data_IF_315438295692
#
_entry.id   IF_315438295692
#
_cell.length_a   1.000
_cell.length_b   1.000
_cell.length_c   1.000
_cell.angle_alpha   90.00
_cell.angle_beta   90.00
_cell.angle_gamma   90.00
#
_symmetry.space_group_name_H-M   'P 1'
#
loop_
_entity.id
_entity.type
_entity.pdbx_description
1 polymer ?
#
# COMPACT_ATOMS: atom_id res chain seq x y z
N UNK A 1 36.18 6.72 -34.71
CA UNK A 1 35.55 4.99 -34.40
C UNK A 1 35.66 4.52 -33.56
N UNK A 2 37.09 4.06 -33.11
CA UNK A 2 37.48 3.79 -31.80
C UNK A 2 37.55 3.60 -30.61
N UNK A 3 37.26 5.24 -30.17
CA UNK A 3 37.05 5.50 -28.93
C UNK A 3 35.54 5.73 -28.34
N UNK A 4 34.66 5.36 -29.39
CA UNK A 4 33.13 5.57 -29.56
C UNK A 4 32.68 4.67 -29.01
N UNK A 5 33.07 3.37 -29.65
CA UNK A 5 33.16 2.04 -29.43
C UNK A 5 34.24 1.38 -27.96
N UNK A 6 34.60 1.92 -27.35
CA UNK A 6 35.39 1.52 -26.27
C UNK A 6 34.83 1.86 -25.41
N UNK A 7 34.40 3.55 -25.05
CA UNK A 7 33.00 4.08 -24.10
C UNK A 7 32.08 3.41 -24.32
N UNK A 8 31.41 2.82 -25.21
CA UNK A 8 29.69 2.00 -25.49
C UNK A 8 30.50 0.83 -24.54
N UNK A 9 31.22 -0.13 -24.91
CA UNK A 9 31.85 -0.93 -24.26
C UNK A 9 32.30 -0.60 -22.52
N UNK A 10 32.30 -0.25 -22.47
CA UNK A 10 32.64 0.49 -21.16
C UNK A 10 31.35 0.82 -20.06
N UNK A 11 30.60 1.76 -20.83
CA UNK A 11 29.29 1.68 -20.79
C UNK A 11 28.33 1.15 -20.38
N UNK A 12 28.52 -0.08 -21.22
CA UNK A 12 27.53 -1.11 -21.50
C UNK A 12 28.06 -2.21 -19.63
N UNK A 13 28.74 -2.31 -19.28
CA UNK A 13 29.26 -3.03 -18.13
C UNK A 13 28.91 -2.12 -17.02
N UNK A 14 29.28 -0.94 -16.92
CA UNK A 14 29.22 0.00 -15.75
C UNK A 14 28.12 -0.05 -15.12
N UNK A 15 27.33 0.42 -15.96
CA UNK A 15 26.47 1.46 -15.92
C UNK A 15 25.04 0.04 -15.07
N UNK A 16 25.26 -1.32 -15.85
CA UNK A 16 24.52 -2.39 -14.53
C UNK A 16 24.91 -2.75 -13.56
N UNK A 17 26.52 -2.11 -13.39
CA UNK A 17 27.34 -2.77 -12.25
C UNK A 17 26.49 -1.61 -11.07
N UNK A 18 26.89 -0.28 -11.83
CA UNK A 18 26.15 0.89 -10.62
C UNK A 18 25.18 0.73 -9.89
N UNK A 19 24.00 0.25 -11.05
CA UNK A 19 22.65 0.05 -11.10
C UNK A 19 22.36 -1.34 -9.95
N UNK A 20 23.41 -2.14 -10.13
CA UNK A 20 23.29 -3.50 -9.26
C UNK A 20 23.71 -3.16 -7.31
N UNK A 21 24.80 -1.96 -7.58
CA UNK A 21 25.14 -1.62 -5.79
C UNK A 21 23.63 -0.88 -5.67
N UNK A 22 23.33 0.13 -6.44
CA UNK A 22 22.06 0.93 -5.85
C UNK A 22 21.22 -0.50 -5.42
N UNK A 23 20.93 -1.05 -6.27
CA UNK A 23 19.82 -1.72 -6.06
C UNK A 23 19.48 -2.74 -4.50
N UNK A 24 21.30 -3.20 -4.71
CA UNK A 24 21.74 -3.95 -3.19
C UNK A 24 21.75 -3.04 -2.21
N UNK A 25 21.84 -2.14 -1.93
CA UNK A 25 21.60 -1.16 -0.46
C UNK A 25 19.80 -1.10 -0.59
N UNK A 26 19.41 -0.86 -1.77
CA UNK A 26 17.93 -0.92 -0.89
C UNK A 26 17.22 -2.17 -0.73
N UNK A 27 17.68 -2.85 -1.58
CA UNK A 27 17.56 -4.69 -0.93
C UNK A 27 17.57 -5.14 0.77
N UNK A 28 18.89 -4.84 0.64
CA UNK A 28 19.48 -5.15 2.38
C UNK A 28 18.30 -4.12 3.22
N UNK A 29 17.81 -2.72 3.01
CA UNK A 29 16.78 -2.11 4.31
C UNK A 29 15.52 -2.77 4.07
N UNK A 30 15.17 -3.46 2.95
CA UNK A 30 14.13 -3.99 2.93
C UNK A 30 13.82 -5.86 3.76
N UNK A 31 15.02 -6.00 3.49
CA UNK A 31 15.37 -7.64 3.96
C UNK A 31 16.00 -7.14 5.51
N UNK A 32 16.01 -6.18 5.94
CA UNK A 32 16.27 -5.56 7.18
C UNK A 32 14.90 -5.75 7.63
N UNK A 33 13.64 -4.82 7.21
CA UNK A 33 12.22 -4.77 7.56
C UNK A 33 11.64 -6.13 7.82
N UNK A 34 11.94 -7.00 6.47
CA UNK A 34 11.13 -8.67 6.21
C UNK A 34 11.94 -9.16 7.31
N UNK A 35 13.17 -9.10 7.69
CA UNK A 35 13.59 -9.98 8.87
C UNK A 35 13.20 -9.75 10.13
N UNK A 36 12.43 -8.32 10.85
CA UNK A 36 11.85 -8.16 11.96
C UNK A 36 10.15 -8.62 11.55
N UNK A 37 9.68 -8.43 10.75
CA UNK A 37 8.45 -9.21 10.42
C UNK A 37 8.62 -10.59 9.84
N UNK A 38 9.52 -11.03 9.84
CA UNK A 38 9.77 -12.71 10.02
C UNK A 38 9.46 -13.22 11.41
N UNK A 39 10.48 -12.41 12.40
CA UNK A 39 10.62 -12.70 13.91
C UNK A 39 9.37 -12.51 14.28
N UNK A 40 8.69 -11.30 14.47
CA UNK A 40 7.20 -11.21 14.58
C UNK A 40 6.46 -12.34 14.62
N UNK A 41 6.25 -12.34 13.14
CA UNK A 41 5.19 -13.68 13.03
C UNK A 41 5.86 -15.04 13.36
N UNK A 42 6.54 -14.96 13.59
CA UNK A 42 7.27 -16.52 14.06
C UNK A 42 6.53 -16.47 15.61
N UNK A 43 7.37 -15.47 16.08
CA UNK A 43 6.74 -15.24 17.94
C UNK A 43 5.34 -15.37 17.79
N UNK A 44 4.59 -14.57 16.73
CA UNK A 44 3.56 -15.03 17.13
C UNK A 44 2.44 -16.10 16.36
N UNK A 45 3.56 -17.11 15.63
CA UNK A 45 2.90 -18.54 15.49
C UNK A 45 3.00 -19.26 16.34
N UNK A 46 4.04 -19.22 17.28
CA UNK A 46 4.50 -19.84 18.65
C UNK A 46 3.93 -19.73 20.01
N UNK A 47 2.54 -18.41 19.72
CA UNK A 47 2.21 -18.40 20.90
C UNK A 47 0.56 -19.14 21.36
N UNK A 48 0.69 -18.63 21.96
CA UNK A 48 -1.24 -19.93 22.50
C UNK A 48 -2.30 -19.64 21.76
N UNK A 49 -3.18 -20.46 21.99
CA UNK A 49 -4.23 -20.71 21.21
C UNK A 49 -5.10 -19.29 21.35
N UNK A 50 -5.14 -18.83 22.05
CA UNK A 50 -5.63 -18.00 22.40
C UNK A 50 -5.18 -16.41 21.52
N UNK A 51 -4.07 -16.30 21.27
CA UNK A 51 -4.03 -15.45 20.82
C UNK A 51 -4.04 -15.53 19.06
N UNK A 52 -3.68 -17.47 18.80
CA UNK A 52 -4.03 -17.30 17.64
C UNK A 52 -5.26 -17.31 16.92
N UNK A 53 -6.62 -17.11 17.76
CA UNK A 53 -8.24 -17.30 17.87
C UNK A 53 -8.04 -15.45 17.14
N UNK A 54 -7.49 -14.97 18.71
CA UNK A 54 -7.79 -13.26 18.30
C UNK A 54 -7.00 -13.01 17.15
N UNK A 55 -5.80 -13.50 16.46
CA UNK A 55 -5.44 -13.23 15.30
C UNK A 55 -6.21 -13.28 13.74
N UNK A 56 -6.82 -14.83 14.34
CA UNK A 56 -7.97 -14.91 13.50
C UNK A 56 -9.02 -14.46 13.05
N UNK A 57 -9.53 -14.04 13.78
CA UNK A 57 -10.91 -12.97 14.15
C UNK A 57 -10.98 -11.58 13.58
N UNK A 58 -9.26 -10.73 13.48
CA UNK A 58 -8.58 -10.13 12.98
C UNK A 58 -8.44 -10.12 11.74
N UNK A 59 -7.79 -11.05 11.43
CA UNK A 59 -7.67 -11.28 10.06
C UNK A 59 -9.06 -11.43 9.04
N UNK A 60 -10.12 -12.16 9.38
CA UNK A 60 -11.36 -12.22 8.91
C UNK A 60 -11.99 -10.51 8.91
N UNK A 61 -11.71 -9.96 10.10
CA UNK A 61 -12.24 -8.42 10.19
C UNK A 61 -11.85 -7.63 8.74
N UNK A 62 -10.56 -7.90 9.06
CA UNK A 62 -9.36 -6.99 7.87
C UNK A 62 -10.13 -7.22 6.75
N UNK A 63 -9.83 -8.73 5.86
CA UNK A 63 -10.49 -8.49 4.51
C UNK A 63 -11.77 -8.05 4.28
N UNK A 64 -12.85 -7.37 5.58
CA UNK A 64 -14.18 -6.95 4.94
C UNK A 64 -13.43 -5.58 4.92
N UNK A 65 -12.53 -4.74 5.55
CA UNK A 65 -12.07 -3.39 5.58
C UNK A 65 -11.93 -3.06 4.18
N UNK A 66 -12.86 -1.92 3.07
CA UNK A 66 -12.33 -1.18 2.17
C UNK A 66 -11.16 -0.55 2.47
N UNK A 67 -9.76 -0.77 2.48
CA UNK A 67 -8.79 0.58 1.89
C UNK A 67 -9.56 1.90 1.48
N UNK A 68 -9.66 2.98 1.99
CA UNK A 68 -10.18 4.22 1.32
C UNK A 68 -8.40 5.22 1.10
N UNK A 69 -8.66 5.21 -0.22
CA UNK A 69 -7.33 6.07 -0.41
C UNK A 69 -8.12 7.34 -0.85
N UNK A 70 -7.01 8.31 -0.92
CA UNK A 70 -7.31 9.80 -1.20
C UNK A 70 -7.94 10.49 -2.61
N UNK A 71 -8.34 9.50 -3.05
CA UNK A 71 -8.94 9.37 -4.72
C UNK A 71 -10.44 8.83 -4.20
N UNK A 72 -10.80 8.27 -2.83
CA UNK A 72 -11.73 7.47 -2.56
C UNK A 72 -12.56 8.57 -1.63
N UNK A 73 -12.14 9.74 -1.10
CA UNK A 73 -12.61 10.54 0.07
C UNK A 73 -13.24 11.49 -0.90
N UNK A 74 -14.54 12.06 -1.25
CA UNK A 74 -15.66 12.62 -1.17
C UNK A 74 -15.30 14.12 -0.49
N UNK A 75 -14.96 14.15 0.61
CA UNK A 75 -14.79 15.08 1.52
C UNK A 75 -13.24 15.17 2.27
N UNK A 76 -12.16 16.28 1.94
CA UNK A 76 -11.26 16.44 2.91
C UNK A 76 -11.04 17.55 3.54
N UNK A 77 -10.98 17.90 4.90
CA UNK A 77 -10.47 18.68 5.55
C UNK A 77 -9.12 19.66 5.34
N UNK A 78 -8.43 18.95 4.61
CA UNK A 78 -7.05 19.32 4.04
C UNK A 78 -7.51 20.39 2.53
N UNK A 79 -8.45 19.57 2.04
CA UNK A 79 -8.99 20.57 0.89
C UNK A 79 -10.03 21.86 0.84
N UNK A 80 -9.71 22.78 -0.07
CA UNK A 80 -10.37 24.04 0.10
C UNK A 80 -11.72 23.50 -0.47
N UNK A 81 -13.21 23.80 -0.18
CA UNK A 81 -14.18 23.82 -0.79
C UNK A 81 -14.53 23.67 -2.39
N UNK A 82 -13.87 25.18 -2.60
CA UNK A 82 -14.03 25.78 -4.11
C UNK A 82 -13.20 23.86 -4.73
N UNK A 83 -12.17 23.48 -4.34
CA UNK A 83 -11.53 22.19 -4.81
C UNK A 83 -11.58 21.40 -4.93
N UNK A 84 -12.76 20.97 -4.07
CA UNK A 84 -14.06 19.62 -4.13
C UNK A 84 -14.37 19.45 -5.28
N UNK A 85 -14.40 18.14 -5.82
CA UNK A 85 -15.03 17.96 -7.76
C UNK A 85 -16.20 17.92 -7.00
N UNK A 86 -17.34 18.41 -7.94
CA UNK A 86 -18.50 18.48 -8.04
C UNK A 86 -19.13 16.67 -8.87
N UNK A 87 -18.20 16.37 -9.01
CA UNK A 87 -18.50 15.16 -9.72
C UNK A 87 -18.58 14.11 -8.75
N UNK A 88 -18.70 14.07 -7.25
CA UNK A 88 -19.12 13.10 -6.55
C UNK A 88 -19.86 13.43 -5.95
N UNK A 89 -20.85 14.46 -6.03
CA UNK A 89 -21.94 14.90 -5.82
C UNK A 89 -23.05 14.02 -6.22
N UNK A 90 -22.90 13.76 -7.53
CA UNK A 90 -24.63 12.95 -7.69
C UNK A 90 -24.49 11.41 -7.78
N UNK A 91 -23.54 10.97 -8.37
CA UNK A 91 -23.88 9.38 -7.71
C UNK A 91 -23.50 8.29 -6.61
N UNK A 92 -22.46 9.34 -5.28
CA UNK A 92 -22.16 8.62 -4.33
C UNK A 92 -23.40 9.33 -3.32
N UNK A 93 -24.05 10.36 -3.48
CA UNK A 93 -25.22 10.57 -2.66
C UNK A 93 -26.65 9.62 -2.99
N UNK A 94 -26.41 9.57 -4.30
CA UNK A 94 -28.19 8.94 -4.28
C UNK A 94 -27.45 7.71 -3.58
N UNK A 95 -26.54 6.68 -3.90
CA UNK A 95 -26.27 5.60 -2.35
C UNK A 95 -26.17 5.83 -1.50
N UNK A 96 -25.69 6.45 -0.61
CA UNK A 96 -25.92 7.19 0.66
C UNK A 96 -27.18 6.98 0.86
N UNK A 97 -28.10 8.42 0.47
CA UNK A 97 -29.54 8.75 0.61
C UNK A 97 -30.38 6.64 0.50
N UNK A 98 -29.96 6.09 -0.63
CA UNK A 98 -30.31 4.64 -0.79
C UNK A 98 -30.23 3.91 0.83
N UNK A 99 -29.31 3.47 0.91
CA UNK A 99 -28.71 3.10 2.50
C UNK A 99 -29.07 3.67 3.62
N UNK A 100 -29.37 5.00 3.30
CA UNK A 100 -30.02 5.46 4.85
C UNK A 100 -31.47 5.53 4.99
N UNK A 101 -31.86 5.45 3.81
CA UNK A 101 -33.96 4.87 3.71
C UNK A 101 -33.83 3.58 4.28
N UNK A 102 -32.83 2.32 3.45
CA UNK A 102 -32.80 0.76 3.95
C UNK A 102 -32.28 1.23 5.49
N UNK A 103 -32.03 1.85 6.24
CA UNK A 103 -31.60 2.04 7.85
C UNK A 103 -32.80 2.17 8.52
N UNK A 104 -33.21 3.02 8.07
CA UNK A 104 -34.40 4.16 8.65
C UNK A 104 -35.74 3.38 8.35
N UNK A 105 -35.72 2.15 7.44
CA UNK A 105 -36.99 1.56 7.62
C UNK A 105 -37.37 0.05 7.90
N UNK A 106 -36.23 0.11 8.95
CA UNK A 106 -36.39 -1.44 10.19
C UNK A 106 -36.82 -0.59 11.44
#
# INVERSE_FOLDING_TARGET
>A
LYPALLAYAAAYVTLPAVRFVQLESKNAQVETRNNVRRTWRDALRAGSEQLSAKLKAAAQKQSTLRIVGTKDVAFDSAKDIAQQPDSFAAPDLDDFDRRLREAEGR
#
